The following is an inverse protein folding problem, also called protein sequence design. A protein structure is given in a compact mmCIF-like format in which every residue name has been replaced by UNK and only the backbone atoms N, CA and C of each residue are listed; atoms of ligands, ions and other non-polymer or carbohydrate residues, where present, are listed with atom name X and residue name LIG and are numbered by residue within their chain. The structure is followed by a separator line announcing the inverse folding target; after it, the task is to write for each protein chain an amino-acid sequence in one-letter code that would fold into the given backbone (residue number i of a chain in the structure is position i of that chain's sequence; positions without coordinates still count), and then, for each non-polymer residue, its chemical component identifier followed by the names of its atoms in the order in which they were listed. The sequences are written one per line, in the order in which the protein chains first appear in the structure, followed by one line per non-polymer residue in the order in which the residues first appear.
data_IF_059821263001
#
_entry.id   IF_059821263001
#
_cell.length_a   1.000
_cell.length_b   1.000
_cell.length_c   1.000
_cell.angle_alpha   90.00
_cell.angle_beta   90.00
_cell.angle_gamma   90.00
#
_symmetry.space_group_name_H-M   'P 1'
#
loop_
_entity.id
_entity.type
_entity.pdbx_description
1 polymer ?
#
# COMPACT_ATOMS: atom_id res chain seq x y z
N UNK A 1 -19.91 -24.21 -16.91
CA UNK A 1 -18.25 -23.39 -17.67
C UNK A 1 -17.30 -23.93 -16.30
N UNK A 2 -15.90 -24.23 -16.69
CA UNK A 2 -14.66 -24.50 -15.33
C UNK A 2 -14.31 -22.75 -15.72
N UNK A 3 -13.99 -22.62 -14.22
CA UNK A 3 -13.00 -21.40 -14.38
C UNK A 3 -12.01 -21.55 -14.51
N UNK A 4 -10.80 -20.66 -15.09
CA UNK A 4 -9.41 -20.64 -15.33
C UNK A 4 -8.79 -20.87 -13.97
N UNK A 5 -7.57 -21.51 -14.27
CA UNK A 5 -6.78 -22.40 -13.52
C UNK A 5 -6.56 -21.78 -12.17
N UNK A 6 -5.71 -20.77 -12.83
CA UNK A 6 -5.58 -19.26 -12.19
C UNK A 6 -6.28 -18.85 -11.23
N UNK A 7 -7.36 -19.14 -11.29
CA UNK A 7 -8.29 -18.73 -9.82
C UNK A 7 -8.60 -19.53 -8.79
N UNK A 8 -7.99 -20.77 -8.89
CA UNK A 8 -8.51 -21.93 -8.29
C UNK A 8 -7.41 -21.68 -6.79
N UNK A 9 -6.13 -21.03 -6.30
CA UNK A 9 -5.70 -20.74 -5.72
C UNK A 9 -5.71 -19.14 -5.08
N UNK A 10 -6.71 -18.34 -5.61
CA UNK A 10 -7.12 -17.00 -5.23
C UNK A 10 -8.37 -17.25 -4.34
N UNK A 11 -8.08 -17.16 -2.78
CA UNK A 11 -9.08 -17.37 -2.00
C UNK A 11 -9.99 -15.43 -2.36
N UNK A 12 -11.32 -15.24 -1.60
CA UNK A 12 -11.63 -14.13 -1.41
C UNK A 12 -11.01 -13.43 -0.20
N UNK A 13 -11.05 -11.91 -0.82
CA UNK A 13 -10.34 -11.01 0.24
C UNK A 13 -10.78 -10.88 1.77
N UNK A 14 -9.91 -11.22 2.32
CA UNK A 14 -10.34 -11.11 4.14
C UNK A 14 -10.84 -10.20 3.95
N UNK A 15 -11.08 -8.86 4.11
CA UNK A 15 -12.00 -8.05 4.41
C UNK A 15 -13.51 -7.72 3.47
N UNK A 16 -13.41 -8.74 2.70
CA UNK A 16 -14.53 -9.03 1.60
C UNK A 16 -15.62 -9.54 2.65
N UNK A 17 -15.09 -10.31 3.04
CA UNK A 17 -15.63 -11.61 4.49
C UNK A 17 -15.88 -10.43 5.67
N UNK A 18 -15.17 -10.10 6.02
CA UNK A 18 -15.24 -9.35 7.67
C UNK A 18 -16.54 -8.32 7.43
N UNK A 19 -16.33 -7.89 6.20
CA UNK A 19 -17.13 -6.64 5.92
C UNK A 19 -19.24 -6.67 5.82
N UNK A 20 -19.23 -7.87 4.90
CA UNK A 20 -20.42 -8.66 5.18
C UNK A 20 -20.87 -8.92 6.47
N UNK A 21 -19.86 -9.57 7.28
CA UNK A 21 -20.16 -10.54 8.39
C UNK A 21 -20.87 -8.72 9.53
N UNK A 22 -19.71 -7.30 9.16
CA UNK A 22 -19.80 -6.35 9.88
C UNK A 22 -21.11 -6.25 9.78
N UNK A 23 -21.63 -5.78 8.22
CA UNK A 23 -22.65 -5.10 7.75
C UNK A 23 -23.99 -5.80 8.44
N UNK A 24 -24.36 -7.47 8.30
CA UNK A 24 -25.32 -8.14 8.81
C UNK A 24 -24.92 -7.98 10.37
N UNK A 25 -24.43 -7.81 11.21
CA UNK A 25 -24.20 -7.30 12.57
C UNK A 25 -24.65 -6.00 12.52
N UNK A 26 -24.38 -5.10 11.75
CA UNK A 26 -25.36 -3.62 12.06
C UNK A 26 -26.63 -3.62 11.75
N UNK A 27 -27.04 -4.75 10.48
CA UNK A 27 -28.25 -4.50 10.38
C UNK A 27 -28.97 -5.04 11.12
N UNK A 28 -28.85 -6.18 12.21
CA UNK A 28 -28.92 -6.51 14.45
C UNK A 28 -28.81 -5.28 15.15
N UNK A 29 -28.28 -4.01 14.67
CA UNK A 29 -28.05 -2.76 15.42
C UNK A 29 -26.96 -2.47 16.55
N UNK A 30 -25.82 -3.67 15.92
CA UNK A 30 -24.94 -3.63 16.99
C UNK A 30 -23.55 -2.42 16.77
N UNK A 31 -24.24 -1.82 15.82
CA UNK A 31 -23.56 -0.72 15.68
C UNK A 31 -22.02 -0.77 15.63
N UNK A 32 -21.48 -1.38 14.57
CA UNK A 32 -19.63 -1.86 14.67
C UNK A 32 -19.16 -0.76 14.29
N UNK A 33 -18.32 -0.07 15.57
CA UNK A 33 -17.13 0.44 15.05
C UNK A 33 -15.94 -0.32 14.41
N UNK A 34 -15.89 0.30 12.89
CA UNK A 34 -14.61 -0.10 12.10
C UNK A 34 -13.53 0.03 11.78
N UNK A 35 -12.02 -0.15 12.54
CA UNK A 35 -11.27 0.14 12.49
C UNK A 35 -10.28 -0.38 12.24
N UNK A 36 -10.92 -1.17 11.35
CA UNK A 36 -9.71 -2.41 10.36
C UNK A 36 -9.13 -1.88 8.81
N UNK A 37 -10.12 -1.16 8.43
CA UNK A 37 -10.24 -0.14 6.90
C UNK A 37 -9.41 0.80 6.90
N UNK A 38 -8.19 0.55 5.63
CA UNK A 38 -7.17 1.83 5.71
C UNK A 38 -7.79 2.63 4.46
N UNK A 39 -9.26 3.30 4.05
CA UNK A 39 -9.45 4.56 3.44
C UNK A 39 -9.66 5.78 3.94
N UNK A 40 -8.88 6.55 3.49
CA UNK A 40 -9.18 7.78 4.37
C UNK A 40 -9.96 8.41 4.38
N UNK A 41 -11.28 9.13 5.54
CA UNK A 41 -12.05 9.51 5.67
C UNK A 41 -12.67 10.99 5.28
N UNK A 42 -11.17 12.27 5.24
CA UNK A 42 -11.28 13.03 5.03
C UNK A 42 -10.93 13.22 3.69
N UNK A 43 -11.68 14.35 2.53
CA UNK A 43 -11.85 14.84 1.63
C UNK A 43 -10.22 15.51 1.11
N UNK A 44 -10.45 15.38 -0.26
CA UNK A 44 -9.51 15.83 -0.83
C UNK A 44 -9.26 17.90 -0.64
N UNK A 45 -8.08 18.53 -1.07
CA UNK A 45 -8.07 20.11 -0.73
C UNK A 45 -9.11 20.31 -2.06
N UNK A 46 -9.78 21.14 -1.29
CA UNK A 46 -10.97 22.16 -2.21
C UNK A 46 -10.58 22.79 -3.58
N UNK A 47 -9.61 22.99 -3.67
CA UNK A 47 -8.90 23.10 -5.34
C UNK A 47 -8.97 22.09 -5.88
N UNK A 48 -8.45 20.94 -5.62
CA UNK A 48 -8.52 20.13 -6.59
C UNK A 48 -10.10 19.15 -6.86
N UNK A 49 -11.17 19.57 -5.72
CA UNK A 49 -12.65 19.22 -5.93
C UNK A 49 -12.97 20.19 -7.02
N UNK A 50 -12.39 21.64 -6.71
CA UNK A 50 -13.09 22.53 -7.66
C UNK A 50 -12.30 22.39 -9.35
N UNK A 51 -11.37 22.05 -9.28
CA UNK A 51 -10.63 21.89 -10.63
C UNK A 51 -11.43 20.78 -11.01
N UNK A 52 -11.46 19.28 -10.62
CA UNK A 52 -12.80 18.64 -11.18
C UNK A 52 -13.77 19.18 -11.64
N UNK A 53 -14.79 20.01 -10.69
CA UNK A 53 -15.96 20.34 -11.18
C UNK A 53 -16.05 21.23 -12.61
N UNK A 54 -14.95 22.37 -12.24
CA UNK A 54 -14.83 23.32 -13.53
C UNK A 54 -14.44 22.37 -14.89
N UNK A 55 -13.15 21.65 -14.56
CA UNK A 55 -12.69 20.78 -16.13
C UNK A 55 -13.56 19.83 -16.40
N UNK A 56 -14.51 19.20 -15.99
CA UNK A 56 -15.41 18.81 -16.06
C UNK A 56 -16.61 19.09 -17.05
N UNK A 57 -16.97 19.87 -16.51
CA UNK A 57 -17.95 20.87 -17.56
C UNK A 57 -18.07 21.46 -18.86
N UNK A 58 -16.66 21.12 -19.44
CA UNK A 58 -16.02 21.65 -20.42
C UNK A 58 -16.52 20.65 -21.37
N UNK A 59 -16.86 20.56 -22.82
CA UNK A 59 -17.05 20.00 -23.92
C UNK A 59 -16.24 19.12 -24.40
N UNK A 60 -14.99 19.32 -24.56
CA UNK A 60 -13.92 18.66 -24.98
C UNK A 60 -12.78 17.68 -24.21
N UNK A 61 -13.38 17.53 -23.25
CA UNK A 61 -12.41 16.83 -22.04
C UNK A 61 -13.27 14.94 -21.84
N UNK A 62 -14.47 14.92 -22.57
CA UNK A 62 -15.09 13.50 -22.57
C UNK A 62 -14.63 12.58 -23.26
N UNK A 63 -13.51 12.66 -24.86
CA UNK A 63 -13.03 11.70 -25.58
C UNK A 63 -12.07 11.28 -24.81
N UNK A 64 -11.69 9.83 -25.10
CA UNK A 64 -10.66 8.74 -24.98
C UNK A 64 -9.18 9.51 -25.07
N UNK A 65 -8.28 9.35 -23.94
CA UNK A 65 -7.35 9.90 -23.71
C UNK A 65 -6.22 9.04 -23.64
N UNK A 66 -5.25 9.99 -23.98
CA UNK A 66 -4.18 8.64 -24.55
C UNK A 66 -3.46 7.85 -23.31
N UNK A 67 -3.24 6.40 -23.57
CA UNK A 67 -2.81 5.82 -22.82
C UNK A 67 -1.38 6.16 -21.67
N UNK A 68 -0.68 7.29 -22.48
CA UNK A 68 0.26 7.54 -21.41
C UNK A 68 0.17 8.72 -20.51
N UNK A 69 -1.52 8.75 -20.11
CA UNK A 69 -1.55 10.10 -19.63
C UNK A 69 -1.69 11.42 -20.34
N UNK A 70 -2.04 12.52 -19.56
CA UNK A 70 -1.94 14.04 -20.22
C UNK A 70 -0.58 14.23 -19.79
N UNK A 71 0.03 15.42 -20.61
CA UNK A 71 1.09 15.77 -20.32
C UNK A 71 1.22 17.20 -18.91
N UNK A 72 -0.05 17.19 -19.06
CA UNK A 72 0.07 18.36 -17.42
C UNK A 72 0.45 17.27 -16.04
N UNK A 73 -0.37 16.15 -16.09
CA UNK A 73 -0.51 15.29 -15.19
C UNK A 73 0.99 14.86 -15.16
N UNK A 74 1.83 14.22 -16.13
CA UNK A 74 3.38 13.55 -16.22
C UNK A 74 4.42 14.63 -15.28
N UNK A 75 4.24 16.08 -16.10
CA UNK A 75 4.72 17.22 -15.71
C UNK A 75 4.73 17.47 -13.82
N UNK A 76 3.70 17.50 -13.51
CA UNK A 76 2.93 17.57 -12.25
C UNK A 76 4.01 16.49 -11.26
N UNK A 77 3.92 15.04 -11.75
CA UNK A 77 4.31 14.00 -11.16
C UNK A 77 5.64 14.38 -11.10
N UNK A 78 6.39 14.50 -12.20
CA UNK A 78 8.14 14.91 -12.91
C UNK A 78 8.87 15.97 -11.57
N UNK A 79 7.48 17.61 -11.20
CA UNK A 79 8.23 18.39 -10.60
C UNK A 79 7.87 17.76 -9.04
N UNK A 80 6.79 17.20 -8.63
CA UNK A 80 6.53 16.48 -7.71
C UNK A 80 7.79 15.47 -6.89
N UNK A 81 8.50 14.42 -7.98
CA UNK A 81 9.52 13.74 -7.46
C UNK A 81 10.81 14.92 -7.44
N UNK A 82 11.06 15.51 -8.24
CA UNK A 82 11.97 16.84 -8.34
C UNK A 82 11.92 17.27 -6.75
N UNK A 83 10.69 17.81 -6.37
CA UNK A 83 10.80 18.86 -4.91
C UNK A 83 10.68 17.81 -3.70
N UNK A 84 10.53 16.50 -3.58
CA UNK A 84 9.79 15.51 -2.60
C UNK A 84 11.28 14.90 -2.41
N UNK A 85 11.42 14.03 -3.66
CA UNK A 85 12.10 13.10 -3.20
C UNK A 85 13.40 13.33 -3.92
N UNK A 86 13.98 14.48 -4.43
CA UNK A 86 15.06 14.83 -5.32
C UNK A 86 15.58 13.99 -6.34
N UNK A 87 14.63 13.28 -7.17
CA UNK A 87 14.37 12.24 -8.11
C UNK A 87 14.25 13.81 -9.54
N UNK A 88 15.13 13.15 -10.69
CA UNK A 88 14.72 13.78 -11.28
C UNK A 88 14.23 13.11 -12.59
N UNK A 89 13.22 13.20 -13.01
CA UNK A 89 12.55 12.07 -13.99
C UNK A 89 11.94 12.83 -15.40
N UNK A 90 12.46 12.16 -16.65
CA UNK A 90 11.68 12.86 -17.72
C UNK A 90 10.14 12.20 -17.94
N UNK A 91 9.25 13.51 -17.93
CA UNK A 91 7.90 12.96 -17.74
C UNK A 91 7.64 12.61 -19.53
N UNK A 92 7.99 12.84 -20.42
CA UNK A 92 7.92 12.18 -21.61
C UNK A 92 7.86 10.33 -21.56
N UNK A 93 9.11 9.98 -20.78
CA UNK A 93 8.98 8.61 -21.11
C UNK A 93 9.37 7.71 -19.96
N UNK A 94 9.53 8.79 -18.44
CA UNK A 94 9.96 7.68 -17.35
C UNK A 94 8.58 7.69 -16.33
N UNK A 95 7.82 8.42 -16.71
CA UNK A 95 6.28 8.64 -15.85
C UNK A 95 5.12 8.06 -16.94
N UNK A 96 4.53 6.96 -16.18
CA UNK A 96 3.10 6.53 -16.58
C UNK A 96 1.52 6.35 -15.52
N UNK A 97 1.11 7.67 -15.45
CA UNK A 97 -0.44 7.47 -14.42
C UNK A 97 -1.35 6.41 -15.01
N UNK A 98 -1.64 5.95 -13.99
CA UNK A 98 -2.39 4.60 -13.41
C UNK A 98 -3.70 4.88 -12.76
N UNK A 99 -4.86 4.24 -13.00
CA UNK A 99 -5.58 3.95 -12.39
C UNK A 99 -5.61 3.56 -10.81
N UNK A 100 -4.86 3.91 -10.03
CA UNK A 100 -4.18 3.48 -8.87
C UNK A 100 -3.54 2.92 -9.14
N UNK A 101 -2.32 2.78 -7.79
CA UNK A 101 -0.82 2.10 -7.58
C UNK A 101 -1.45 0.01 -7.81
N UNK A 102 -2.43 -0.53 -7.17
CA UNK A 102 -2.85 -1.45 -7.49
C UNK A 102 -3.46 -2.03 -9.01
N UNK A 103 -3.40 -1.21 -9.52
CA UNK A 103 -3.79 -1.76 -10.98
C UNK A 103 -2.20 -1.84 -11.45
N UNK A 104 -1.19 -1.04 -10.98
CA UNK A 104 -0.05 -1.19 -11.53
C UNK A 104 0.80 -2.53 -11.18
N UNK A 105 0.52 -2.55 -9.88
CA UNK A 105 0.81 -4.02 -9.27
C UNK A 105 0.39 -5.12 -10.23
N UNK A 106 -0.74 -5.11 -10.54
CA UNK A 106 -0.73 -5.98 -11.96
C UNK A 106 -0.39 -6.05 -13.13
N UNK A 107 -0.45 -4.52 -13.82
CA UNK A 107 0.55 -4.47 -15.12
C UNK A 107 2.04 -5.17 -14.84
N UNK A 108 2.68 -4.95 -13.84
CA UNK A 108 4.17 -4.99 -14.00
C UNK A 108 4.23 -6.21 -13.53
N UNK A 109 3.28 -7.42 -12.68
CA UNK A 109 3.17 -8.85 -12.89
C UNK A 109 3.20 -9.51 -14.07
N UNK A 110 1.63 -9.05 -15.02
CA UNK A 110 1.50 -9.47 -16.27
C UNK A 110 2.48 -9.27 -17.48
N UNK A 111 3.41 -8.48 -16.87
CA UNK A 111 4.68 -7.74 -18.10
C UNK A 111 5.76 -8.17 -18.11
N UNK A 112 6.00 -9.01 -16.54
CA UNK A 112 7.28 -9.74 -16.21
C UNK A 112 7.22 -10.74 -15.61
N UNK A 113 5.92 -11.31 -15.70
CA UNK A 113 6.15 -12.50 -14.59
C UNK A 113 5.13 -13.57 -15.27
N UNK A 114 5.62 -14.59 -14.87
CA UNK A 114 4.21 -15.83 -15.72
C UNK A 114 4.84 -17.17 -15.22
N UNK A 115 4.63 -18.41 -15.46
CA UNK A 115 5.12 -19.66 -15.38
C UNK A 115 6.82 -19.96 -14.60
N UNK A 116 7.35 -20.50 -14.09
CA UNK A 116 8.42 -21.18 -14.24
C UNK A 116 9.13 -19.36 -13.60
N UNK A 117 8.53 -18.67 -12.95
CA UNK A 117 9.53 -17.52 -12.30
C UNK A 117 8.64 -17.52 -11.03
N UNK A 118 9.79 -16.97 -9.81
CA UNK A 118 9.91 -16.74 -8.56
C UNK A 118 9.83 -15.29 -8.52
N UNK A 119 8.93 -14.59 -7.19
CA UNK A 119 8.75 -13.56 -7.07
C UNK A 119 9.22 -13.19 -5.98
N UNK A 120 10.05 -12.73 -4.80
CA UNK A 120 9.98 -11.98 -3.32
C UNK A 120 8.56 -10.89 -3.28
N UNK A 121 8.29 -11.74 -1.64
CA UNK A 121 6.93 -10.85 -1.21
C UNK A 121 6.64 -10.54 0.31
N UNK A 122 7.12 -9.23 0.33
CA UNK A 122 7.22 -9.64 2.08
C UNK A 122 5.98 -9.71 2.85
N UNK A 123 6.54 -10.31 3.80
CA UNK A 123 5.49 -11.03 4.77
C UNK A 123 6.18 -10.88 6.23
N UNK A 124 5.27 -9.57 7.32
CA UNK A 124 3.68 -9.23 6.31
C UNK A 124 4.19 -8.71 5.37
N UNK A 125 3.01 -8.33 4.47
CA UNK A 125 2.80 -7.42 3.45
C UNK A 125 1.94 -7.36 2.71
N UNK A 126 1.05 -6.30 1.89
CA UNK A 126 0.19 -6.17 1.26
C UNK A 126 -0.54 -7.25 0.43
N UNK A 127 -1.29 -8.03 0.75
CA UNK A 127 -1.85 -9.19 -0.03
C UNK A 127 -2.08 -9.62 -1.36
N UNK A 128 -2.36 -8.02 -1.73
CA UNK A 128 -2.46 -7.88 -3.50
C UNK A 128 -1.44 -8.20 -4.31
N UNK A 129 -0.15 -8.30 -3.76
CA UNK A 129 1.46 -8.52 -4.18
C UNK A 129 1.40 -10.14 -4.61
N UNK A 130 0.83 -11.20 -3.28
CA UNK A 130 0.95 -12.18 -3.54
C UNK A 130 -0.50 -12.88 -4.57
N UNK A 131 -1.89 -11.77 -4.32
CA UNK A 131 -2.48 -12.48 -5.59
C UNK A 131 -2.12 -11.84 -7.26
N UNK A 132 -1.40 -10.85 -7.35
CA UNK A 132 -1.37 -10.14 -8.70
C UNK A 132 -0.07 -11.34 -9.37
N UNK A 133 0.98 -11.60 -8.15
CA UNK A 133 1.97 -12.85 -8.80
C UNK A 133 1.32 -14.32 -9.22
N UNK A 134 0.66 -14.47 -8.61
CA UNK A 134 -0.09 -15.42 -8.36
C UNK A 134 -0.87 -15.89 -10.03
N UNK A 135 -1.84 -14.44 -10.13
CA UNK A 135 -2.86 -14.60 -11.21
C UNK A 135 -2.08 -14.35 -12.57
N UNK A 136 -0.68 -13.55 -12.51
CA UNK A 136 0.11 -13.91 -13.44
C UNK A 136 0.70 -15.18 -13.91
N UNK A 137 0.46 -16.46 -13.22
CA UNK A 137 0.74 -17.61 -13.41
C UNK A 137 2.61 -17.94 -12.25
N UNK A 138 3.23 -16.89 -11.69
CA UNK A 138 3.89 -16.58 -10.89
C UNK A 138 4.07 -17.13 -9.99
N UNK A 139 5.20 -17.76 -9.10
CA UNK A 139 5.61 -18.36 -7.83
C UNK A 139 5.75 -17.52 -6.94
N UNK A 140 4.80 -17.05 -6.09
CA UNK A 140 4.80 -16.04 -4.80
C UNK A 140 5.75 -16.31 -3.92
N UNK A 141 6.74 -15.61 -3.33
CA UNK A 141 8.15 -16.43 -2.48
C UNK A 141 8.22 -15.64 -1.18
N UNK A 142 7.44 -15.66 0.24
CA UNK A 142 7.43 -15.15 0.87
C UNK A 142 8.85 -14.97 1.60
N UNK A 143 9.03 -13.68 2.04
CA UNK A 143 10.61 -12.89 2.68
C UNK A 143 9.92 -12.13 4.30
N UNK A 144 10.22 -13.12 5.58
CA UNK A 144 10.06 -12.44 6.88
C UNK A 144 10.60 -11.40 6.95
N UNK A 145 9.62 -10.06 7.52
CA UNK A 145 10.13 -8.86 8.02
C UNK A 145 9.98 -9.34 9.49
N UNK A 146 10.60 -9.10 10.46
CA UNK A 146 10.36 -9.04 12.30
C UNK A 146 11.04 -7.68 12.67
N UNK A 147 10.02 -7.62 13.22
CA UNK A 147 10.77 -6.55 14.73
C UNK A 147 12.21 -6.63 15.32
N UNK A 148 12.71 -8.08 14.97
CA UNK A 148 14.23 -7.86 15.67
C UNK A 148 15.12 -7.24 14.43
N UNK A 149 14.99 -7.13 13.39
CA UNK A 149 16.06 -6.70 11.97
C UNK A 149 15.01 -5.30 11.80
N UNK A 150 13.92 -4.33 12.90
CA UNK A 150 13.19 -3.52 12.18
C UNK A 150 12.45 -3.53 10.82
N UNK A 151 11.71 -4.91 10.67
CA UNK A 151 11.29 -4.99 9.25
C UNK A 151 11.77 -5.00 8.03
N UNK A 152 13.43 -4.81 8.12
CA UNK A 152 14.30 -4.72 7.66
C UNK A 152 14.69 -6.33 6.69
N UNK A 153 14.55 -6.24 5.04
CA UNK A 153 14.73 -7.76 4.79
C UNK A 153 16.40 -8.15 5.25
N UNK A 154 16.27 -9.60 5.42
CA UNK A 154 18.04 -10.64 5.77
C UNK A 154 18.48 -10.67 4.67
N UNK A 155 19.26 -10.00 4.06
CA UNK A 155 19.87 -10.35 2.35
C UNK A 155 20.22 -11.46 2.33
N UNK A 156 20.98 -12.42 3.38
CA UNK A 156 21.45 -13.95 3.65
C UNK A 156 20.30 -15.03 3.14
N UNK A 157 19.45 -14.75 3.92
CA UNK A 157 17.75 -15.44 3.52
C UNK A 157 17.19 -14.97 2.66
N UNK A 158 17.50 -14.12 1.82
CA UNK A 158 16.72 -13.62 0.93
C UNK A 158 17.76 -14.31 -0.44
N UNK A 159 19.28 -14.63 -0.49
CA UNK A 159 19.90 -15.00 -0.98
C UNK A 159 20.00 -16.39 -1.33
N UNK A 160 19.22 -17.18 -0.15
CA UNK A 160 19.25 -18.58 -0.16
C UNK A 160 17.83 -18.84 -0.45
N UNK A 161 16.51 -18.10 -0.62
CA UNK A 161 15.77 -18.04 -0.83
C UNK A 161 15.59 -18.71 -2.17
N UNK A 162 16.42 -17.23 -2.96
CA UNK A 162 16.60 -17.44 -4.66
C UNK A 162 17.09 -18.76 -4.50
N UNK A 163 18.11 -19.72 -4.21
CA UNK A 163 18.59 -20.38 -4.45
C UNK A 163 17.92 -21.49 -4.52
N UNK A 164 17.38 -21.88 -3.37
CA UNK A 164 16.00 -22.92 -3.39
C UNK A 164 15.81 -22.86 -3.95
N UNK A 165 14.58 -21.68 -4.99
CA UNK A 165 13.58 -21.66 -5.50
C UNK A 165 14.08 -22.10 -6.90
N UNK A 166 15.63 -21.50 -7.02
CA UNK A 166 16.13 -22.12 -8.41
C UNK A 166 16.15 -23.55 -8.84
N UNK A 167 16.90 -23.87 -7.64
CA UNK A 167 17.59 -25.53 -7.26
C UNK A 167 16.39 -26.42 -7.54
N UNK A 168 15.16 -26.26 -6.79
CA UNK A 168 14.20 -27.00 -6.71
C UNK A 168 12.83 -26.87 -7.84
N UNK A 169 13.02 -26.23 -8.65
CA UNK A 169 12.43 -26.01 -9.92
C UNK A 169 13.29 -25.58 -10.84
N UNK A 170 13.43 -27.13 -12.04
CA UNK A 170 14.71 -26.87 -12.96
C UNK A 170 14.04 -26.23 -13.71
N UNK A 171 14.89 -25.07 -14.40
CA UNK A 171 15.02 -23.97 -15.21
C UNK A 171 14.22 -22.75 -14.54
N UNK A 172 13.71 -22.91 -13.50
CA UNK A 172 13.08 -21.76 -12.80
C UNK A 172 14.39 -20.59 -12.05
N UNK A 173 13.61 -19.13 -12.69
CA UNK A 173 14.64 -18.18 -11.96
C UNK A 173 13.55 -17.25 -11.04
N UNK A 174 14.23 -16.52 -10.03
CA UNK A 174 13.81 -15.40 -9.40
C UNK A 174 14.09 -14.38 -10.26
N UNK A 175 12.85 -13.35 -10.45
CA UNK A 175 12.75 -12.08 -11.69
C UNK A 175 12.37 -11.42 -10.69
N UNK A 176 11.76 -10.94 -9.45
CA UNK A 176 11.19 -10.43 -9.21
C UNK A 176 11.26 -9.96 -7.57
N UNK A 177 10.99 -8.79 -6.75
CA UNK A 177 11.35 -8.49 -5.55
C UNK A 177 10.03 -7.04 -5.26
N UNK A 178 9.09 -7.46 -4.62
CA UNK A 178 8.27 -6.29 -4.21
C UNK A 178 9.17 -5.70 -2.36
N UNK A 179 9.24 -4.81 -2.46
CA UNK A 179 9.10 -3.92 -1.43
C UNK A 179 8.40 -2.67 -0.78
N UNK A 180 8.13 -2.27 0.21
CA UNK A 180 6.99 -0.77 0.79
C UNK A 180 7.62 -0.65 1.75
N UNK A 181 8.12 0.74 1.68
CA UNK A 181 8.47 1.51 2.76
C UNK A 181 8.15 2.91 2.09
N UNK A 182 7.21 3.39 3.18
CA UNK A 182 6.68 3.23 4.68
C UNK A 182 5.75 2.11 4.38
N UNK A 183 6.32 0.62 5.42
CA UNK A 183 6.37 -0.79 5.10
C UNK A 183 4.49 -0.47 5.91
N UNK A 184 3.45 -1.20 4.88
CA UNK A 184 2.34 -1.39 5.41
C UNK A 184 1.91 -2.91 5.71
N UNK A 185 1.96 -3.97 6.77
CA UNK A 185 1.30 -3.25 7.88
C UNK A 185 2.24 -2.37 8.83
N UNK A 186 3.21 -2.79 9.37
CA UNK A 186 3.93 -2.09 10.65
C UNK A 186 4.62 -0.60 10.79
N UNK A 187 4.16 0.25 9.58
CA UNK A 187 5.07 1.67 9.90
C UNK A 187 6.07 2.03 9.72
N UNK A 188 6.89 0.70 9.46
CA UNK A 188 8.60 0.84 9.34
C UNK A 188 8.54 1.95 8.09
N UNK A 189 10.09 3.03 8.49
CA UNK A 189 10.52 4.33 7.24
C UNK A 189 11.32 2.85 6.89
N UNK A 190 11.84 3.34 5.15
CA UNK A 190 13.18 2.93 4.93
C UNK A 190 14.20 4.06 5.17
N UNK A 191 15.50 3.52 4.74
CA UNK A 191 16.50 4.30 4.49
C UNK A 191 17.29 4.67 3.23
N UNK A 192 18.48 5.71 2.97
CA UNK A 192 19.01 5.37 2.06
C UNK A 192 19.82 4.27 1.81
N UNK A 193 20.41 4.03 3.21
CA UNK A 193 20.90 2.99 3.09
C UNK A 193 20.87 1.79 2.90
N UNK A 194 19.21 1.28 3.56
CA UNK A 194 18.52 0.30 3.19
C UNK A 194 18.25 0.35 1.20
N UNK A 195 17.81 1.36 0.91
CA UNK A 195 17.77 1.23 -0.47
C UNK A 195 18.75 1.21 -1.50
N UNK A 196 19.98 1.28 -0.86
CA UNK A 196 20.93 1.13 -1.35
C UNK A 196 21.58 -0.43 -1.71
N UNK A 197 21.38 -0.98 -0.46
CA UNK A 197 21.45 -2.10 -0.15
C UNK A 197 20.20 -3.48 -0.96
N UNK A 198 18.97 -2.83 -1.07
CA UNK A 198 18.41 -3.90 -1.97
C UNK A 198 18.72 -3.16 -3.40
N UNK A 199 19.10 -1.95 -4.11
CA UNK A 199 19.51 -2.02 -5.56
C UNK A 199 20.79 -3.33 -5.82
N UNK A 200 21.93 -2.82 -4.88
CA UNK A 200 22.94 -3.80 -4.75
C UNK A 200 22.59 -5.25 -5.46
N UNK A 201 21.66 -5.65 -4.24
CA UNK A 201 20.95 -6.85 -3.90
C UNK A 201 20.10 -7.23 -5.45
N UNK A 202 19.65 -6.46 -5.67
CA UNK A 202 18.80 -6.32 -7.41
C UNK A 202 19.63 -6.45 -7.97
N UNK A 203 20.44 -6.17 -8.31
CA UNK A 203 22.01 -6.01 -9.45
C UNK A 203 22.36 -7.54 -9.56
N UNK A 204 22.76 -7.97 -8.34
CA UNK A 204 23.64 -8.92 -7.95
C UNK A 204 22.77 -10.26 -8.62
N UNK A 205 21.96 -10.46 -8.10
CA UNK A 205 20.36 -11.14 -9.24
C UNK A 205 20.15 -11.42 -9.82
N UNK A 206 20.43 -9.74 -10.34
CA UNK A 206 19.25 -9.36 -11.54
C UNK A 206 17.80 -9.65 -11.64
N UNK A 207 17.40 -8.99 -10.68
CA UNK A 207 15.80 -9.09 -10.37
C UNK A 207 15.41 -7.62 -10.68
N UNK A 208 14.15 -7.62 -11.05
CA UNK A 208 13.33 -6.68 -10.98
C UNK A 208 12.98 -6.20 -9.41
N UNK A 209 13.59 -4.86 -9.33
CA UNK A 209 12.80 -4.07 -7.51
C UNK A 209 11.58 -3.51 -7.79
N UNK A 210 10.63 -3.54 -7.22
CA UNK A 210 9.38 -3.33 -7.32
C UNK A 210 9.09 -2.30 -5.94
N UNK A 211 9.02 -0.91 -5.78
CA UNK A 211 8.74 -0.59 -4.77
C UNK A 211 7.56 0.27 -4.82
N UNK A 212 6.82 0.13 -3.85
CA UNK A 212 5.10 0.39 -3.25
C UNK A 212 5.11 1.64 -2.58
N UNK A 213 4.84 2.82 -2.46
CA UNK A 213 5.32 4.01 -1.93
C UNK A 213 3.86 4.72 -1.81
N UNK A 214 2.67 4.08 -1.06
CA UNK A 214 1.88 5.17 -1.37
C UNK A 214 2.03 5.81 0.15
N UNK A 215 2.87 5.25 1.36
CA UNK A 215 2.34 6.23 2.47
C UNK A 215 3.95 7.19 2.72
N UNK A 216 4.31 7.54 2.14
CA UNK A 216 5.57 8.48 1.94
C UNK A 216 5.33 9.83 2.98
N UNK A 217 3.66 9.86 2.97
CA UNK A 217 3.92 11.31 3.26
C UNK A 217 2.84 11.46 4.75
N UNK A 218 2.40 10.66 5.12
CA UNK A 218 1.86 10.37 6.26
C UNK A 218 2.34 9.90 7.96
N UNK A 219 2.13 10.72 8.23
CA UNK A 219 3.19 11.01 10.13
C UNK A 219 4.62 10.72 9.71
N UNK A 220 5.08 11.22 8.16
CA UNK A 220 6.65 11.29 8.18
C UNK A 220 6.85 12.47 7.30
N UNK A 221 8.36 12.94 7.85
CA UNK A 221 8.53 14.35 7.49
C UNK A 221 9.89 14.28 6.64
N UNK A 222 10.20 13.07 6.23
CA UNK A 222 11.41 13.00 5.57
C UNK A 222 10.68 11.69 4.52
N UNK A 223 10.10 12.12 3.63
CA UNK A 223 9.76 11.43 2.50
C UNK A 223 10.72 10.61 1.72
N UNK A 224 10.88 9.50 1.18
CA UNK A 224 12.39 8.80 0.58
C UNK A 224 11.27 8.15 -0.54
N UNK A 225 12.10 8.49 -1.82
CA UNK A 225 11.63 7.42 -2.84
C UNK A 225 13.05 6.42 -3.11
N UNK A 226 12.66 5.00 -3.22
CA UNK A 226 13.20 4.26 -3.90
C UNK A 226 14.71 4.47 -5.28
N UNK A 227 13.86 5.15 -6.15
CA UNK A 227 14.65 6.26 -7.18
C UNK A 227 15.71 7.13 -6.74
N UNK A 228 15.75 7.09 -5.62
CA UNK A 228 16.62 8.26 -4.98
C UNK A 228 18.42 7.83 -4.83
N UNK A 229 18.13 6.31 -4.91
CA UNK A 229 18.73 5.08 -4.27
C UNK A 229 20.73 5.73 -5.76
N UNK A 230 21.42 5.19 -5.25
CA UNK A 230 22.86 5.45 -6.79
C UNK A 230 22.41 4.26 -7.74
N UNK A 231 22.01 4.35 -8.77
CA UNK A 231 21.96 3.21 -9.81
C UNK A 231 20.10 2.51 -9.68
N UNK A 232 19.64 3.07 -9.65
CA UNK A 232 17.95 2.62 -8.73
C UNK A 232 17.48 2.26 -10.02
N UNK A 233 17.83 3.65 -11.02
CA UNK A 233 16.79 3.55 -12.13
C UNK A 233 16.94 1.95 -13.14
N UNK A 234 18.67 1.50 -13.09
CA UNK A 234 18.86 0.48 -13.99
C UNK A 234 18.04 -0.38 -13.49
N UNK A 235 17.95 -0.86 -12.23
CA UNK A 235 17.02 -2.22 -12.06
C UNK A 235 15.55 -2.11 -11.14
N UNK A 236 15.53 -0.68 -10.69
CA UNK A 236 13.77 -0.66 -9.94
C UNK A 236 13.06 0.07 -11.01
N UNK A 237 11.43 0.19 -10.31
CA UNK A 237 10.23 0.88 -10.50
C UNK A 237 9.35 0.99 -9.68
N UNK A 238 8.88 2.73 -9.31
CA UNK A 238 8.32 2.77 -8.29
C UNK A 238 7.09 3.04 -8.26
N UNK A 239 5.74 2.35 -7.29
CA UNK A 239 4.54 2.75 -7.99
C UNK A 239 4.50 3.99 -7.16
N UNK A 240 3.43 5.18 -6.98
CA UNK A 240 2.99 5.57 -6.04
C UNK A 240 1.64 6.13 -6.05
N UNK A 241 0.70 6.87 -5.59
CA UNK A 241 -0.71 6.88 -5.69
C UNK A 241 -1.12 8.14 -4.41
N UNK A 242 -1.90 8.88 -5.45
CA UNK A 242 -2.82 9.92 -4.45
C UNK A 242 -3.96 9.35 -3.65
N UNK A 243 -3.73 8.14 -3.20
CA UNK A 243 -5.12 7.47 -2.77
C UNK A 243 -5.11 8.10 -1.35
N UNK A 244 -3.91 8.34 -0.67
CA UNK A 244 -2.86 7.95 0.99
C UNK A 244 -3.14 9.87 1.49
N UNK A 245 -1.51 9.97 0.58
CA UNK A 245 -1.21 11.53 0.93
C UNK A 245 -2.47 12.65 0.50
N UNK A 246 -3.22 12.51 -0.60
CA UNK A 246 -4.34 13.63 -1.12
C UNK A 246 -5.72 13.31 -0.99
N UNK A 247 -5.72 11.94 0.10
CA UNK A 247 -7.12 11.68 0.22
C UNK A 247 -8.19 11.27 -1.09
N UNK A 248 -7.25 10.74 -1.87
CA UNK A 248 -7.97 10.65 -3.13
C UNK A 248 -8.35 9.35 -3.96
N UNK A 249 -8.35 8.21 -2.47
CA UNK A 249 -8.83 6.69 -2.57
C UNK A 249 -9.68 6.25 -3.61
N UNK A 250 -10.89 7.03 -3.49
CA UNK A 250 -12.06 6.95 -4.64
C UNK A 250 -11.82 7.20 -5.83
N UNK A 251 -10.47 8.21 -6.46
CA UNK A 251 -10.23 8.72 -7.51
C UNK A 251 -9.64 8.14 -8.26
N UNK A 252 -8.72 7.04 -7.67
CA UNK A 252 -8.07 6.10 -8.94
C UNK A 252 -6.97 7.00 -9.30
N UNK A 253 -5.75 7.85 -8.68
CA UNK A 253 -4.67 8.20 -8.92
C UNK A 253 -3.76 7.70 -8.26
N UNK A 254 -3.10 6.71 -9.74
CA UNK A 254 -1.11 6.49 -8.98
C UNK A 254 -0.69 7.08 -10.32
N UNK A 255 0.45 6.07 -10.33
CA UNK A 255 1.70 6.68 -11.12
C UNK A 255 2.54 5.73 -11.10
N UNK A 256 3.26 4.75 -12.43
CA UNK A 256 4.55 4.39 -12.29
C UNK A 256 5.70 5.07 -12.91
N UNK A 257 6.80 5.06 -11.87
CA UNK A 257 8.21 5.62 -12.15
C UNK A 257 9.37 4.85 -12.52
N UNK A 258 10.05 4.75 -13.27
CA UNK A 258 11.16 4.27 -13.66
C UNK A 258 11.85 4.45 -15.02
N UNK A 259 12.94 3.79 -15.01
CA UNK A 259 13.54 3.62 -16.68
C UNK A 259 12.20 3.98 -17.93
N UNK A 260 13.09 4.59 -18.96
CA UNK A 260 12.13 4.75 -19.70
C UNK A 260 11.66 3.86 -21.26
N UNK A 261 12.48 2.88 -20.91
CA UNK A 261 12.14 0.83 -21.15
C UNK A 261 11.27 0.18 -20.25
N UNK A 262 11.36 0.31 -19.39
CA UNK A 262 10.54 -0.17 -18.04
C UNK A 262 9.26 0.28 -18.47
N UNK A 263 9.02 1.97 -18.09
CA UNK A 263 7.80 2.45 -18.53
C UNK A 263 7.56 1.71 -19.66
N UNK A 264 7.88 1.41 -21.33
CA UNK A 264 7.58 1.04 -22.28
C UNK A 264 6.91 -0.23 -22.18
N UNK A 265 8.11 -0.91 -21.75
CA UNK A 265 7.03 -2.52 -21.40
C UNK A 265 6.03 -2.41 -20.88
N UNK A 266 5.97 -1.69 -19.73
CA UNK A 266 4.69 -2.00 -19.00
C UNK A 266 3.14 -1.11 -19.81
N UNK A 267 3.53 0.19 -20.51
CA UNK A 267 2.78 0.92 -20.96
C UNK A 267 2.03 0.00 -22.64
N UNK A 268 2.97 -1.18 -22.98
CA UNK A 268 2.62 -1.73 -23.72
C UNK A 268 1.29 -3.04 -23.35
N UNK A 269 1.68 -3.20 -22.17
CA UNK A 269 0.62 -4.10 -21.23
C UNK A 269 -0.64 -3.66 -21.25
N UNK A 270 -0.48 -2.21 -20.33
CA UNK A 270 -1.93 -1.17 -19.90
C UNK A 270 -2.23 -0.97 -21.05
N UNK A 271 -2.16 -0.56 -22.32
CA UNK A 271 -2.80 -0.31 -23.55
C UNK A 271 -3.44 -1.10 -24.11
N UNK A 272 -3.55 -2.33 -23.92
CA UNK A 272 -4.11 -3.43 -23.79
C UNK A 272 -5.01 -3.95 -23.21
N UNK A 273 -5.40 -2.99 -21.68
CA UNK A 273 -6.80 -3.46 -20.75
C UNK A 273 -7.25 -2.26 -20.92
N UNK A 274 -6.79 -0.96 -20.73
CA UNK A 274 -7.29 0.05 -20.27
C UNK A 274 -7.65 1.37 -21.65
N UNK A 275 -7.82 2.33 -21.51
CA UNK A 275 -8.42 3.59 -22.75
C UNK A 275 -7.61 4.63 -22.30
N UNK A 276 -7.14 4.75 -21.17
CA UNK A 276 -6.68 6.09 -20.55
C UNK A 276 -7.66 6.75 -19.25
N UNK A 277 -6.62 7.71 -18.82
CA UNK A 277 -7.89 8.67 -17.79
C UNK A 277 -8.62 9.28 -17.80
N UNK A 278 -9.86 9.94 -17.36
CA UNK A 278 -10.01 10.57 -17.63
C UNK A 278 -9.77 11.81 -17.15
N UNK A 279 -9.56 12.90 -18.01
CA UNK A 279 -9.12 13.92 -18.47
C UNK A 279 -9.22 14.85 -16.81
N UNK A 280 -10.26 15.53 -16.64
CA UNK A 280 -10.79 16.39 -15.45
C UNK A 280 -10.08 15.60 -14.40
N UNK A 281 -9.98 14.57 -14.34
CA UNK A 281 -9.55 13.61 -13.37
C UNK A 281 -7.88 14.41 -13.00
N UNK A 282 -7.01 13.79 -14.69
CA UNK A 282 -5.70 14.22 -14.94
C UNK A 282 -5.48 15.35 -14.28
N UNK A 283 -6.39 16.43 -14.42
CA UNK A 283 -6.04 17.48 -14.29
C UNK A 283 -6.39 18.17 -12.89
N UNK A 284 -6.91 17.74 -12.17
CA UNK A 284 -7.37 17.50 -10.68
C UNK A 284 -6.24 17.07 -9.93
N UNK A 285 -5.88 16.04 -10.31
CA UNK A 285 -4.39 14.98 -9.86
C UNK A 285 -3.48 15.76 -10.07
N UNK A 286 -3.42 16.67 -11.32
CA UNK A 286 -1.57 18.00 -10.66
C UNK A 286 -2.13 18.80 -10.15
N UNK A 287 -3.38 19.39 -10.12
CA UNK A 287 -3.67 20.50 -9.01
C UNK A 287 -3.42 19.57 -7.36
N UNK A 288 -3.73 18.71 -6.86
CA UNK A 288 -3.11 17.57 -5.88
C UNK A 288 -1.80 17.80 -5.71
N UNK A 289 -0.85 17.68 -6.49
CA UNK A 289 0.31 17.16 -6.50
C UNK A 289 1.05 18.41 -6.37
N UNK A 290 0.83 19.96 -6.48
CA UNK A 290 1.42 20.95 -6.38
C UNK A 290 0.76 21.53 -5.09
N UNK A 291 -0.02 20.89 -4.24
CA UNK A 291 -0.16 21.39 -3.26
C UNK A 291 1.08 21.86 -2.35
N UNK A 292 1.15 23.10 -1.28
CA UNK A 292 2.30 23.41 -0.41
C UNK A 292 2.49 21.70 0.37
N UNK A 293 3.57 21.85 1.17
CA UNK A 293 3.73 21.60 2.53
C UNK A 293 2.86 21.57 3.75
N UNK A 294 2.40 22.51 3.36
CA UNK A 294 1.21 23.22 4.77
C UNK A 294 0.02 22.02 4.77
N UNK A 295 -0.48 21.22 3.69
CA UNK A 295 -1.20 20.36 2.80
C UNK A 295 -0.82 19.22 3.88
N UNK A 296 0.24 18.44 3.93
CA UNK A 296 0.81 17.28 4.28
C UNK A 296 1.13 17.82 6.20
N UNK A 297 1.42 19.24 6.53
CA UNK A 297 1.58 19.38 8.22
C UNK A 297 0.12 19.25 8.20
N UNK A 298 -1.12 20.14 7.84
CA UNK A 298 -2.40 20.10 8.15
C UNK A 298 -2.84 18.40 8.74
N UNK A 299 -2.65 17.51 7.40
CA UNK A 299 -3.36 16.35 7.70
C UNK A 299 -2.66 15.69 8.73
N UNK A 300 -1.37 15.62 8.96
CA UNK A 300 -0.72 14.69 9.55
C UNK A 300 -0.76 15.34 10.92
N UNK A 301 -1.04 16.43 11.05
CA UNK A 301 -1.88 17.04 12.84
C UNK A 301 -3.27 16.33 13.33
N UNK A 302 -3.96 16.03 12.31
CA UNK A 302 -4.84 15.38 11.87
C UNK A 302 -4.50 13.71 12.30
N UNK A 303 -4.03 13.08 11.66
CA UNK A 303 -3.31 11.95 12.03
C UNK A 303 -2.62 11.62 13.28
N UNK A 304 -1.92 12.60 14.00
CA UNK A 304 -1.41 12.35 14.78
C UNK A 304 -2.09 12.14 16.15
N UNK A 305 -3.20 13.12 16.22
CA UNK A 305 -3.98 13.80 17.05
C UNK A 305 -4.49 11.79 17.01
N UNK A 306 -5.03 11.39 16.02
CA UNK A 306 -5.71 9.73 15.98
C UNK A 306 -5.29 8.61 16.51
N UNK A 307 -3.66 9.33 15.94
CA UNK A 307 -2.70 7.80 16.26
C UNK A 307 -2.41 7.91 17.75
N UNK A 308 -2.34 8.95 18.62
CA UNK A 308 -2.52 8.79 20.35
C UNK A 308 -3.43 8.53 20.82
N UNK A 309 -4.88 8.71 20.01
CA UNK A 309 -6.02 8.12 20.40
C UNK A 309 -6.00 6.34 20.49
N UNK A 310 -5.36 6.19 19.29
CA UNK A 310 -5.45 4.81 18.75
C UNK A 310 -4.48 3.89 19.75
N UNK A 311 -2.93 4.74 20.09
CA UNK A 311 -2.17 3.91 21.76
C UNK A 311 -2.95 4.19 22.62
N UNK A 312 -4.00 5.07 23.24
CA UNK A 312 -4.76 4.60 24.67
C UNK A 312 -5.83 3.74 24.15
N UNK A 313 -6.19 3.25 22.83
CA UNK A 313 -7.16 1.93 22.72
C UNK A 313 -6.15 0.97 22.97
N UNK A 314 -4.93 0.56 22.51
CA UNK A 314 -4.34 -0.06 22.53
C UNK A 314 -3.49 -0.50 23.77
N UNK A 315 -3.25 -0.02 24.34
CA UNK A 315 -2.95 0.63 26.24
C UNK A 315 -4.25 -0.97 27.28
N UNK A 316 -5.44 -0.12 26.69
CA UNK A 316 -6.30 -1.08 27.45
C UNK A 316 -6.17 -2.53 27.32
N UNK A 317 -6.19 -2.47 25.60
CA UNK A 317 -6.38 -4.12 25.48
C UNK A 317 -5.02 -5.03 25.49
N UNK A 318 -3.67 -3.78 26.32
CA UNK A 318 -2.72 -4.41 26.52
C UNK A 318 -1.47 -4.88 25.46
N UNK A 319 -2.05 -4.40 24.23
CA UNK A 319 -1.05 -4.54 23.21
C UNK A 319 0.71 -4.26 23.36
N UNK A 320 1.44 -4.37 22.36
CA UNK A 320 2.71 -3.69 22.49
C UNK A 320 3.10 -2.86 20.83
N UNK A 321 3.52 -1.82 21.17
CA UNK A 321 3.47 -1.52 19.62
C UNK A 321 5.13 -0.18 19.86
N UNK A 322 5.46 -0.20 18.78
CA UNK A 322 6.74 1.31 18.35
C UNK A 322 5.85 2.67 18.59
N UNK A 323 5.88 3.46 19.38
CA UNK A 323 5.73 5.19 18.90
C UNK A 323 6.14 5.04 17.54
N UNK A 324 7.36 5.08 16.95
CA UNK A 324 7.94 5.58 15.64
C UNK A 324 7.27 5.16 14.43
N UNK A 325 5.95 4.19 14.31
CA UNK A 325 5.46 3.98 13.41
C UNK A 325 4.66 5.32 12.51
N UNK A 326 5.06 5.26 11.13
CA UNK A 326 3.98 6.36 10.30
C UNK A 326 3.47 5.53 9.21
N UNK A 327 2.71 6.02 8.15
CA UNK A 327 1.55 5.58 7.64
C UNK A 327 0.26 5.73 7.99
N UNK A 328 -1.04 5.01 8.03
CA UNK A 328 -2.33 5.14 8.58
C UNK A 328 -2.65 3.82 9.08
N UNK A 329 -1.88 3.71 9.91
CA UNK A 329 -1.99 2.58 10.97
C UNK A 329 -1.10 2.27 12.22
N UNK A 330 -1.63 1.97 13.06
CA UNK A 330 -0.85 1.36 14.26
C UNK A 330 -0.51 -0.11 13.95
N UNK A 331 0.45 -0.69 14.12
CA UNK A 331 0.52 -2.23 14.15
C UNK A 331 1.08 -2.49 15.88
N UNK A 332 0.41 -3.63 16.36
CA UNK A 332 0.82 -3.52 17.34
C UNK A 332 0.83 -5.51 17.70
N UNK A 333 1.63 -5.53 18.54
CA UNK A 333 1.93 -7.61 18.91
C UNK A 333 0.82 -7.42 20.42
N UNK A 334 -0.17 -8.49 20.14
CA UNK A 334 -1.44 -8.84 20.73
C UNK A 334 -0.77 -9.41 22.33
N UNK A 335 -0.89 -8.84 23.56
CA UNK A 335 -0.67 -9.73 24.92
C UNK A 335 -0.41 -11.53 25.14
N UNK A 336 0.62 -11.71 25.70
CA UNK A 336 0.24 -13.07 26.06
C UNK A 336 -0.96 -14.08 26.39
N UNK A 337 -1.08 -15.48 26.10
CA UNK A 337 -1.92 -16.02 26.10
C UNK A 337 -3.44 -15.62 24.82
N UNK A 338 -3.22 -15.10 24.48
CA UNK A 338 -3.68 -14.81 23.04
C UNK A 338 -3.35 -15.78 21.78
N UNK A 339 -4.09 -17.10 21.40
CA UNK A 339 -3.58 -17.65 20.32
C UNK A 339 -2.98 -16.99 18.90
N UNK A 340 -3.72 -16.26 18.29
CA UNK A 340 -3.48 -15.08 17.42
C UNK A 340 -3.94 -13.70 17.19
N UNK A 341 -3.96 -12.98 16.41
CA UNK A 341 -4.39 -11.78 16.24
C UNK A 341 -5.97 -11.90 15.73
N UNK A 342 -6.27 -12.82 15.48
CA UNK A 342 -7.81 -13.16 14.79
C UNK A 342 -8.90 -13.36 16.06
N UNK A 343 -8.15 -14.00 17.24
CA UNK A 343 -8.39 -14.18 18.20
C UNK A 343 -9.49 -12.66 19.34
N UNK A 344 -7.96 -12.63 19.30
CA UNK A 344 -7.78 -10.40 19.97
C UNK A 344 -8.80 -9.81 18.96
N UNK A 345 -9.30 -9.90 17.78
CA UNK A 345 -9.87 -9.02 16.94
C UNK A 345 -11.17 -9.81 17.10
N UNK A 346 -11.64 -10.81 17.28
CA UNK A 346 -12.79 -11.47 17.14
C UNK A 346 -13.29 -10.70 18.98
N UNK A 347 -12.76 -11.40 19.52
CA UNK A 347 -13.32 -10.89 21.47
C UNK A 347 -13.45 -9.28 21.29
N UNK A 348 -12.78 -8.34 20.73
CA UNK A 348 -13.08 -6.84 20.51
C UNK A 348 -14.00 -6.57 19.73
N UNK A 349 -14.16 -7.46 18.58
CA UNK A 349 -15.48 -7.13 17.78
C UNK A 349 -16.60 -7.35 18.58
N UNK A 350 -16.82 -9.02 19.08
CA UNK A 350 -18.06 -9.23 20.05
C UNK A 350 -18.29 -8.44 21.41
N UNK A 351 -17.09 -8.66 22.09
CA UNK A 351 -17.59 -7.65 23.32
C UNK A 351 -17.78 -6.26 22.88
N UNK A 352 -16.89 -5.66 22.46
CA UNK A 352 -16.96 -4.45 22.39
C UNK A 352 -17.71 -3.54 21.32
N UNK A 353 -18.39 -4.33 20.27
CA UNK A 353 -18.69 -3.73 18.87
C UNK A 353 -18.03 -2.94 17.96
N UNK A 354 -16.57 -3.31 18.52
CA UNK A 354 -15.18 -2.54 17.50
C UNK A 354 -14.56 -3.49 17.02
N UNK A 355 -14.08 -3.57 15.71
CA UNK A 355 -13.26 -3.74 14.49
C UNK A 355 -12.01 -3.96 14.58
N UNK A 356 -11.32 -4.51 15.16
CA UNK A 356 -9.44 -4.22 14.59
C UNK A 356 -9.18 -5.05 13.40
N UNK A 357 -7.65 -4.85 12.64
CA UNK A 357 -7.48 -6.00 12.10
C UNK A 357 -6.42 -7.09 12.57
N UNK A 358 -6.87 -8.34 12.03
CA UNK A 358 -5.77 -9.61 12.49
C UNK A 358 -4.50 -9.49 11.69
N UNK A 359 -3.55 -8.99 12.04
CA UNK A 359 -2.11 -9.13 11.66
C UNK A 359 -1.88 -10.36 10.29
N UNK A 360 -2.33 -11.38 10.74
CA UNK A 360 -2.27 -12.52 10.27
C UNK A 360 -3.07 -12.82 8.53
N UNK A 361 -3.89 -11.65 8.38
CA UNK A 361 -4.05 -11.72 6.97
C UNK A 361 -3.05 -10.44 5.76
N UNK A 362 -1.83 -10.43 6.57
CA UNK A 362 -0.58 -9.51 5.76
C UNK A 362 0.40 -10.81 5.37
N UNK A 363 -0.10 -12.18 6.46
CA UNK A 363 0.82 -13.45 6.36
C UNK A 363 0.98 -13.60 7.50
N UNK A 364 1.63 -15.07 7.93
CA UNK A 364 2.22 -15.64 9.02
C UNK A 364 2.28 -15.24 9.81
N UNK A 365 3.77 -14.12 9.38
CA UNK A 365 4.63 -13.44 10.29
C UNK A 365 3.80 -12.00 11.10
N UNK A 366 2.98 -12.37 10.88
CA UNK A 366 1.51 -11.05 11.17
C UNK A 366 0.72 -11.80 12.57
N UNK A 367 0.49 -13.02 12.48
CA UNK A 367 -0.33 -13.83 13.19
C UNK A 367 -0.22 -13.34 15.06
N UNK A 368 1.07 -13.00 15.50
CA UNK A 368 0.92 -12.30 16.78
C UNK A 368 0.76 -10.98 16.94
N UNK A 369 0.07 -10.39 15.60
CA UNK A 369 -0.37 -8.63 15.76
C UNK A 369 -1.84 -8.68 15.35
N UNK A 370 -1.80 -7.18 15.88
CA UNK A 370 -3.07 -6.55 15.63
C UNK A 370 -3.12 -5.21 14.67
N UNK A 371 -3.55 -4.95 13.73
CA UNK A 371 -3.33 -3.31 12.95
C UNK A 371 -4.55 -2.38 13.60
N UNK A 372 -4.64 -1.79 13.72
CA UNK A 372 -5.82 -0.38 13.65
C UNK A 372 -5.23 0.88 12.95
N UNK A 373 -6.64 1.02 12.51
CA UNK A 373 -6.51 2.08 11.04
C UNK A 373 -6.74 3.53 12.01
N UNK A 374 -5.98 4.83 11.69
CA UNK A 374 -6.86 5.63 11.44
C UNK A 374 -7.19 6.70 10.70
N UNK A 375 -8.17 6.14 10.20
CA UNK A 375 -9.07 6.71 9.05
C UNK A 375 -10.58 6.72 9.39
N UNK A 376 -10.54 7.01 10.08
CA UNK A 376 -12.15 7.55 11.41
C UNK A 376 -11.54 8.92 12.36
N UNK A 377 -12.96 9.20 12.40
CA UNK A 377 -12.88 10.77 13.55
C UNK A 377 -12.09 10.14 14.52
N UNK A 378 -11.69 11.63 15.57
CA UNK A 378 -11.63 11.07 16.69
C UNK A 378 -12.30 10.72 17.81
N UNK A 379 -13.69 11.67 17.32
CA UNK A 379 -14.91 10.90 18.01
C UNK A 379 -15.60 9.84 17.99
N UNK A 380 -15.15 8.98 16.61
CA UNK A 380 -15.37 7.28 16.61
C UNK A 380 -14.33 6.80 17.58
N UNK A 381 -13.24 6.89 17.24
CA UNK A 381 -11.78 6.56 17.98
C UNK A 381 -12.38 6.31 19.59
N UNK A 382 -12.58 7.68 19.93
CA UNK A 382 -12.83 7.81 21.21
C UNK A 382 -14.03 6.71 21.35
N UNK A 383 -14.85 7.02 20.84
CA UNK A 383 -16.42 5.95 21.44
C UNK A 383 -15.73 4.39 21.27
N UNK A 384 -15.27 3.82 20.26
CA UNK A 384 -14.52 2.83 20.51
C UNK A 384 -13.50 2.79 21.60
N UNK A 385 -12.42 3.52 22.50
CA UNK A 385 -11.96 3.63 23.43
C UNK A 385 -13.40 3.38 24.88
N UNK A 386 -14.61 3.95 24.78
CA UNK A 386 -15.21 3.96 25.65
C UNK A 386 -16.06 2.43 25.98
N UNK A 387 -15.96 1.78 24.78
CA UNK A 387 -17.25 0.67 24.69
C UNK A 387 -16.15 -0.56 24.81
N UNK A 388 -14.85 -0.21 24.78
CA UNK A 388 -14.01 -1.48 25.44
C UNK A 388 -13.52 -1.04 26.97
N UNK A 389 -13.27 0.27 27.68
CA UNK A 389 -13.27 0.50 28.79
C UNK A 389 -14.91 -0.33 29.34
N UNK A 390 -16.09 0.09 29.08
CA UNK A 390 -17.11 -0.14 29.43
C UNK A 390 -17.15 -1.96 29.88
N UNK A 391 -16.67 -2.73 28.53
CA UNK A 391 -16.48 -3.94 28.64
C UNK A 391 -15.87 -4.50 29.80
N UNK A 392 -14.61 -3.73 29.66
CA UNK A 392 -13.61 -4.78 31.00
C UNK A 392 -14.13 -4.14 32.77
N UNK A 393 -15.02 -3.27 32.56
CA UNK A 393 -15.42 -3.13 34.10
C UNK A 393 -16.80 -3.72 34.61
N UNK A 394 -17.46 -4.55 33.64
CA UNK A 394 -18.34 -5.66 33.45
C UNK A 394 -17.89 -6.87 33.76
N UNK A 395 -16.57 -7.44 33.22
CA UNK A 395 -15.75 -8.69 33.51
C UNK A 395 -15.28 -8.75 34.88
#
# INVERSE_FOLDING_TARGET
MQTAKRLENIGEYYFSQKLREIDALNKEGKNIISLGIGSPDLPPHPIVIETLQTESAKPNVHAYQSYKGSPVLRNAVAEWYAQWYNVTLNPETEILPLLGSKEGIMHICMTYFEAGIGVLIPNPGYPTYASAVKLSGATAIPYNLTEANNYAPDFELLSQSINDYETSNNGARVAGMFVNYPHMPTGQIGSIALFDKLVAFAKKHKILLIHDNPYSFILNDKPLSLLSANGAMDVAIELNSLSKSHNMAGWRVGMLCGSADRINEVLRFKSNMDSGMFLPAQLAAAKALALSHDWHLQLNQIYNARRNKVFELLNLINCKYSTQQVGLFVWAAIPAGYASGYQLSDEVLYNSQVFITPGGIFGNAGDNYVRVSLCNTETKIEEAIQRIKNNKQNV
#
